data_IF_560399844228
#
_entry.id   IF_560399844228
#
_cell.length_a   1.000
_cell.length_b   1.000
_cell.length_c   1.000
_cell.angle_alpha   90.00
_cell.angle_beta   90.00
_cell.angle_gamma   90.00
#
_symmetry.space_group_name_H-M   'P 1'
#
loop_
_entity.id
_entity.type
_entity.pdbx_description
1 polymer ?
#
# COMPACT_ATOMS: atom_id res chain seq x y z
N UNK A 1 -5.62 12.88 12.10
CA UNK A 1 -6.48 13.06 10.86
C UNK A 1 -5.79 12.46 9.44
N UNK A 2 -6.43 12.11 8.67
CA UNK A 2 -6.13 11.80 7.30
C UNK A 2 -6.51 12.40 6.24
N UNK A 3 -5.73 13.26 5.69
CA UNK A 3 -5.97 14.40 4.57
C UNK A 3 -7.10 13.77 3.31
N UNK A 4 -7.66 14.52 2.73
CA UNK A 4 -7.87 14.07 1.54
C UNK A 4 -7.03 13.30 0.24
N UNK A 5 -5.77 14.17 0.53
CA UNK A 5 -4.57 13.96 -0.27
C UNK A 5 -4.66 12.53 -0.56
N UNK A 6 -4.52 12.01 0.67
CA UNK A 6 -4.25 10.65 1.07
C UNK A 6 -5.35 9.16 1.01
N UNK A 7 -6.16 9.76 0.28
CA UNK A 7 -7.67 8.77 -0.65
C UNK A 7 -7.30 7.70 -1.39
N UNK A 8 -8.20 6.40 -1.13
CA UNK A 8 -8.15 5.63 -1.84
C UNK A 8 -9.30 5.68 -2.42
N UNK A 9 -10.53 4.96 -2.13
CA UNK A 9 -11.73 5.23 -2.39
C UNK A 9 -12.20 7.32 -2.56
N UNK A 10 -13.24 7.68 -3.36
CA UNK A 10 -13.15 9.09 -3.41
C UNK A 10 -13.80 9.29 -2.07
N UNK A 11 -14.46 8.88 -1.26
CA UNK A 11 -14.71 9.61 0.39
C UNK A 11 -13.77 8.55 1.70
N UNK A 12 -12.78 7.57 1.33
CA UNK A 12 -12.16 7.11 2.65
C UNK A 12 -10.56 7.18 1.71
N UNK A 13 -10.22 6.67 3.37
CA UNK A 13 -8.34 7.07 3.05
C UNK A 13 -7.85 6.11 2.40
N UNK A 14 -7.01 5.96 1.45
CA UNK A 14 -6.15 4.86 1.11
C UNK A 14 -5.97 3.71 2.57
N UNK A 15 -6.00 2.51 1.87
CA UNK A 15 -5.79 1.74 2.57
C UNK A 15 -4.40 1.38 3.10
N UNK A 16 -3.35 1.50 2.52
CA UNK A 16 -2.05 1.32 3.04
C UNK A 16 -1.45 2.28 3.95
N UNK A 17 -1.89 3.14 3.08
CA UNK A 17 -1.47 5.02 4.11
C UNK A 17 -2.48 4.67 5.46
N UNK A 18 -3.59 4.21 5.22
CA UNK A 18 -3.93 4.10 6.63
C UNK A 18 -4.01 3.28 7.28
N UNK A 19 -3.24 2.03 6.83
CA UNK A 19 -2.37 1.17 7.74
C UNK A 19 -0.92 1.49 8.51
N UNK A 20 -0.52 2.66 7.84
CA UNK A 20 0.56 3.17 7.69
C UNK A 20 0.48 4.16 9.51
N UNK A 21 -0.29 4.95 9.64
CA UNK A 21 -1.03 5.88 10.55
C UNK A 21 -1.74 4.88 11.85
N UNK A 22 -1.84 3.34 11.61
CA UNK A 22 -2.71 2.61 12.31
C UNK A 22 -1.50 2.34 13.13
N UNK A 23 -0.49 1.78 12.38
CA UNK A 23 0.59 0.75 12.94
C UNK A 23 1.41 1.71 13.12
N UNK A 24 1.86 3.20 13.50
CA UNK A 24 2.42 4.28 14.08
C UNK A 24 2.55 4.20 15.61
N UNK A 25 3.74 3.53 16.18
CA UNK A 25 4.04 3.42 17.33
C UNK A 25 4.66 1.87 17.56
N UNK A 26 3.89 1.44 16.99
CA UNK A 26 4.03 -0.23 16.63
C UNK A 26 5.37 -0.86 16.28
N UNK A 27 6.03 -1.57 17.27
CA UNK A 27 7.81 -2.15 16.83
C UNK A 27 7.54 -2.73 15.63
N UNK A 28 8.87 -3.04 15.10
CA UNK A 28 8.81 -4.71 13.94
C UNK A 28 7.78 -4.72 13.05
N UNK A 29 7.68 -5.93 12.94
CA UNK A 29 6.48 -6.09 12.02
C UNK A 29 5.23 -5.88 12.83
N UNK A 30 3.95 -5.61 12.32
CA UNK A 30 2.77 -5.13 12.85
C UNK A 30 1.75 -5.84 11.48
N UNK A 31 0.67 -6.50 12.28
CA UNK A 31 -0.51 -6.58 10.97
C UNK A 31 -1.64 -5.83 11.42
N UNK A 32 -1.73 -5.17 10.41
CA UNK A 32 -3.19 -3.74 10.51
C UNK A 32 -4.07 -4.50 10.08
N UNK A 33 -5.35 -4.32 10.89
CA UNK A 33 -6.76 -4.52 10.32
C UNK A 33 -7.50 -3.63 10.11
N UNK A 34 -7.86 -3.22 8.79
CA UNK A 34 -8.74 -2.17 8.80
C UNK A 34 -10.51 -2.84 8.94
N UNK A 35 -11.40 -1.86 9.99
CA UNK A 35 -12.52 -2.27 10.38
C UNK A 35 -13.68 -1.59 9.83
N UNK A 36 -13.03 -0.45 9.36
CA UNK A 36 -13.72 0.46 8.46
C UNK A 36 -13.55 1.57 7.29
N UNK A 37 -14.40 2.08 6.18
CA UNK A 37 -13.66 3.04 5.31
C UNK A 37 -13.30 3.93 6.98
N UNK A 38 -11.61 4.29 6.38
CA UNK A 38 -11.05 5.48 7.03
C UNK A 38 -11.41 6.77 6.41
N UNK A 39 -12.28 7.42 7.71
CA UNK A 39 -12.78 8.79 7.00
C UNK A 39 -11.50 9.96 6.84
N UNK A 40 -11.81 10.84 5.94
CA UNK A 40 -11.11 11.90 5.29
C UNK A 40 -11.16 13.20 6.20
N UNK A 41 -10.60 13.63 6.14
CA UNK A 41 -10.48 15.15 6.56
C UNK A 41 -11.38 15.59 8.27
N UNK A 42 -11.07 14.48 9.18
CA UNK A 42 -12.08 14.94 10.36
C UNK A 42 -11.24 14.12 11.50
N UNK A 43 -10.87 14.80 12.79
CA UNK A 43 -10.01 14.31 13.85
C UNK A 43 -10.21 12.42 13.84
N UNK A 44 -9.13 12.26 14.49
CA UNK A 44 -9.12 10.97 14.56
C UNK A 44 -8.26 10.65 15.77
N UNK A 45 -8.32 9.73 16.75
CA UNK A 45 -7.56 9.19 17.97
C UNK A 45 -6.43 7.96 17.64
N UNK A 46 -5.35 8.08 17.77
CA UNK A 46 -4.73 6.79 17.81
C UNK A 46 -4.41 6.75 19.17
N UNK A 47 -4.50 5.72 19.92
CA UNK A 47 -3.79 4.87 20.98
C UNK A 47 -3.29 3.57 21.11
N UNK A 48 -2.65 3.18 21.67
CA UNK A 48 -1.68 1.91 21.90
C UNK A 48 -0.85 1.93 22.39
N UNK A 49 0.47 1.30 22.69
CA UNK A 49 1.84 1.24 22.69
C UNK A 49 2.71 0.46 21.66
N UNK A 50 3.83 -0.28 22.20
CA UNK A 50 4.61 -0.61 21.31
C UNK A 50 4.25 -2.24 20.55
N UNK A 51 3.58 -2.88 21.18
CA UNK A 51 2.83 -4.09 21.11
C UNK A 51 1.66 -3.59 19.98
N UNK A 52 0.87 -2.89 20.25
CA UNK A 52 -0.91 -2.63 19.74
C UNK A 52 -0.92 -1.61 19.48
N UNK A 53 -1.72 -1.00 18.73
CA UNK A 53 -2.44 0.30 18.84
C UNK A 53 -3.97 0.18 18.01
N UNK A 54 -4.99 1.46 18.10
CA UNK A 54 -6.16 1.88 17.58
C UNK A 54 -6.44 3.03 17.14
N UNK A 55 -7.43 2.98 15.97
CA UNK A 55 -7.62 4.08 15.66
C UNK A 55 -8.93 4.02 15.34
N UNK A 56 -9.76 5.38 16.50
CA UNK A 56 -11.12 5.59 16.33
C UNK A 56 -11.69 6.96 15.66
N UNK A 57 -12.43 6.87 15.10
CA UNK A 57 -13.84 8.20 15.21
C UNK A 57 -15.08 8.00 16.19
N UNK A 58 -14.56 8.83 16.80
CA UNK A 58 -15.26 8.57 18.29
C UNK A 58 -14.90 7.67 18.43
N UNK A 59 -16.55 6.38 18.48
CA UNK A 59 -16.49 5.07 19.66
C UNK A 59 -16.08 4.52 18.58
N UNK A 60 -16.40 4.64 17.21
CA UNK A 60 -15.94 3.07 15.99
C UNK A 60 -14.51 3.35 15.80
N UNK A 61 -14.47 1.93 16.02
CA UNK A 61 -12.96 1.69 15.21
C UNK A 61 -12.71 1.93 14.28
N UNK A 62 -11.66 2.20 13.25
CA UNK A 62 -11.70 2.34 12.00
C UNK A 62 -10.29 1.58 11.75
N UNK A 63 -9.45 1.25 13.07
CA UNK A 63 -8.51 0.06 12.51
C UNK A 63 -7.85 -0.21 13.67
N UNK A 64 -7.24 -1.51 13.84
CA UNK A 64 -6.10 -1.81 15.08
C UNK A 64 -4.88 -2.72 14.23
N UNK A 65 -3.92 -2.22 14.88
CA UNK A 65 -2.42 -3.21 14.56
C UNK A 65 -2.27 -3.93 15.77
N UNK A 66 -1.55 -4.96 15.32
CA UNK A 66 -0.87 -5.44 16.45
C UNK A 66 0.46 -6.12 15.49
N UNK A 67 1.64 -5.97 17.05
CA UNK A 67 3.01 -6.44 16.56
C UNK A 67 2.77 -7.99 16.09
N UNK A 68 3.75 -8.53 15.42
CA UNK A 68 3.27 -9.72 14.57
C UNK A 68 4.62 -10.70 13.83
N UNK A 69 4.81 -11.45 13.41
CA UNK A 69 5.32 -12.03 12.02
C UNK A 69 4.89 -11.79 11.06
N UNK A 70 5.95 -11.67 9.94
CA UNK A 70 5.84 -11.81 8.51
C UNK A 70 6.66 -13.12 7.87
N UNK A 71 5.74 -14.23 7.92
CA UNK A 71 6.27 -15.33 7.17
C UNK A 71 6.04 -15.38 5.51
N UNK A 72 6.92 -14.56 4.62
CA UNK A 72 6.61 -14.27 3.23
C UNK A 72 7.39 -14.63 2.57
N UNK A 73 7.61 -15.75 1.65
CA UNK A 73 8.41 -15.97 0.42
C UNK A 73 8.37 -14.69 -0.70
N UNK A 74 9.29 -13.87 -0.85
CA UNK A 74 9.15 -12.81 -1.92
C UNK A 74 10.28 -12.97 -2.85
N UNK A 75 9.34 -13.29 -4.17
CA UNK A 75 10.13 -13.28 -5.30
C UNK A 75 11.22 -12.27 -5.69
N UNK A 76 11.83 -12.86 -6.64
CA UNK A 76 13.17 -11.79 -7.46
C UNK A 76 12.53 -10.57 -7.60
N UNK A 77 13.22 -9.95 -6.96
CA UNK A 77 12.88 -8.31 -7.55
C UNK A 77 13.02 -7.85 -8.83
N UNK A 78 12.37 -7.35 -9.54
CA UNK A 78 12.17 -7.08 -10.85
C UNK A 78 13.30 -5.71 -11.23
N UNK A 79 14.16 -5.61 -12.16
CA UNK A 79 15.02 -4.84 -12.03
C UNK A 79 14.31 -3.46 -12.53
N UNK A 80 14.96 -2.23 -12.57
CA UNK A 80 14.52 -1.04 -12.27
C UNK A 80 13.83 -0.93 -13.94
N UNK A 81 14.46 -0.75 -15.48
CA UNK A 81 14.10 -1.12 -16.55
C UNK A 81 12.43 -1.95 -16.85
N UNK A 82 12.67 -3.21 -16.37
CA UNK A 82 11.76 -4.41 -16.37
C UNK A 82 10.51 -3.18 -15.62
N UNK A 83 10.77 -2.81 -14.66
CA UNK A 83 9.07 -1.92 -13.59
C UNK A 83 8.84 -0.74 -14.96
N UNK A 84 9.61 0.03 -15.44
CA UNK A 84 9.29 0.79 -16.20
C UNK A 84 8.84 0.75 -17.28
N UNK A 85 9.16 -0.84 -18.06
CA UNK A 85 8.55 -1.21 -19.02
C UNK A 85 6.90 -1.68 -18.69
N UNK A 86 7.50 -2.39 -17.78
CA UNK A 86 5.45 -2.81 -17.30
C UNK A 86 4.74 -2.03 -16.34
N UNK A 87 5.10 -0.72 -16.41
CA UNK A 87 4.50 0.15 -15.66
C UNK A 87 3.81 0.78 -16.96
N UNK A 88 4.43 0.83 -18.22
CA UNK A 88 3.68 1.52 -19.45
C UNK A 88 2.31 0.81 -19.54
N UNK A 89 2.45 -0.25 -19.31
CA UNK A 89 1.01 -1.59 -19.52
C UNK A 89 0.42 -1.76 -18.24
N UNK A 90 0.11 -0.73 -17.45
CA UNK A 90 -0.61 -0.76 -15.94
C UNK A 90 -2.03 -0.46 -16.58
N UNK A 91 -3.08 -1.87 -16.29
CA UNK A 91 -4.31 -1.87 -16.49
C UNK A 91 -5.38 -0.31 -15.87
N UNK A 92 -5.02 0.03 -14.55
CA UNK A 92 -5.40 1.51 -14.37
C UNK A 92 -5.25 2.73 -15.34
N UNK A 93 -4.78 2.44 -16.48
CA UNK A 93 -4.98 3.53 -17.67
C UNK A 93 -6.11 3.47 -18.52
N UNK A 94 -6.61 1.96 -18.63
CA UNK A 94 -8.05 2.21 -19.32
C UNK A 94 -9.05 2.14 -18.28
N UNK A 95 -9.09 1.02 -17.45
CA UNK A 95 -9.83 1.18 -16.53
C UNK A 95 -9.59 1.45 -14.70
N UNK A 96 -9.98 2.25 -14.24
CA UNK A 96 -9.24 2.29 -12.50
C UNK A 96 -11.21 2.52 -11.41
N UNK A 97 -11.20 1.50 -11.01
CA UNK A 97 -11.63 1.71 -9.69
C UNK A 97 -11.98 3.03 -8.54
N UNK A 98 -10.79 3.71 -8.50
CA UNK A 98 -10.38 4.91 -8.06
C UNK A 98 -9.45 5.54 -8.77
N UNK A 99 -9.69 6.52 -9.66
CA UNK A 99 -8.30 6.92 -10.53
C UNK A 99 -7.92 8.34 -10.23
N UNK A 100 -8.63 8.52 -8.61
CA UNK A 100 -8.10 9.26 -7.85
C UNK A 100 -7.10 8.90 -6.47
N UNK A 101 -6.85 7.78 -6.44
CA UNK A 101 -6.22 6.48 -5.68
C UNK A 101 -4.65 7.76 -5.48
N UNK A 102 -4.19 7.84 -3.89
CA UNK A 102 -2.91 8.25 -3.73
C UNK A 102 -1.90 7.83 -4.22
N UNK A 103 -2.17 6.18 -4.25
CA UNK A 103 -0.99 5.52 -4.58
C UNK A 103 -0.79 5.26 -6.09
N UNK A 104 -2.17 4.59 -6.67
CA UNK A 104 -2.14 4.33 -7.93
C UNK A 104 -2.67 5.07 -8.86
N UNK A 105 -3.64 6.16 -8.52
CA UNK A 105 -4.34 7.10 -9.40
C UNK A 105 -3.30 7.76 -10.31
N UNK A 106 -4.28 7.16 -11.72
CA UNK A 106 -3.71 7.66 -13.17
C UNK A 106 -3.80 9.34 -13.44
N UNK A 107 -5.24 9.96 -12.28
CA UNK A 107 -5.40 11.10 -12.77
C UNK A 107 -4.60 12.00 -11.58
N UNK A 108 -3.72 11.42 -10.93
CA UNK A 108 -2.85 12.26 -9.90
C UNK A 108 -1.65 13.12 -10.80
N UNK A 109 -1.60 14.50 -10.32
CA UNK A 109 -0.44 15.14 -10.51
C UNK A 109 0.88 14.52 -10.97
N UNK A 110 2.14 14.50 -11.25
CA UNK A 110 3.27 14.60 -10.74
C UNK A 110 3.12 15.58 -8.99
N UNK A 111 3.98 14.73 -8.13
CA UNK A 111 3.98 15.40 -6.81
C UNK A 111 2.91 15.38 -5.63
N UNK A 112 2.11 15.14 -6.32
CA UNK A 112 0.75 14.78 -5.70
C UNK A 112 0.12 13.80 -5.26
N UNK A 113 0.53 12.47 -5.58
CA UNK A 113 0.30 10.80 -5.15
C UNK A 113 1.93 10.35 -5.49
N UNK A 114 2.11 8.95 -4.87
CA UNK A 114 3.07 8.25 -4.84
C UNK A 114 3.11 7.76 -6.58
N UNK A 115 2.10 7.36 -7.82
CA UNK A 115 1.96 7.09 -8.88
C UNK A 115 2.98 6.18 -9.50
N UNK A 116 2.55 4.93 -8.13
CA UNK A 116 2.91 3.77 -8.70
C UNK A 116 2.38 2.78 -9.51
N UNK A 117 2.76 2.28 -10.44
CA UNK A 117 1.79 2.07 -12.06
C UNK A 117 2.49 0.53 -12.15
N UNK A 118 1.44 0.03 -11.47
CA UNK A 118 2.26 -1.61 -11.16
C UNK A 118 1.40 -1.95 -12.53
N UNK A 119 2.34 -2.46 -13.54
CA UNK A 119 1.85 -3.17 -14.74
C UNK A 119 2.65 -4.68 -14.86
N UNK A 120 1.95 -5.58 -15.52
CA UNK A 120 2.10 -7.32 -15.28
C UNK A 120 4.33 -7.21 -16.17
N UNK A 121 4.77 -7.87 -15.42
CA UNK A 121 5.63 -8.53 -15.67
C UNK A 121 5.97 -9.67 -16.67
N UNK A 122 6.00 -10.11 -17.88
CA UNK A 122 6.23 -10.89 -18.60
C UNK A 122 4.43 -11.65 -18.10
N UNK A 123 4.96 -13.24 -18.42
CA UNK A 123 3.91 -14.28 -17.86
C UNK A 123 4.44 -14.53 -16.22
N UNK A 124 5.13 -13.42 -15.78
CA UNK A 124 5.64 -14.45 -14.18
C UNK A 124 4.57 -14.39 -13.15
N UNK A 125 3.19 -13.57 -13.28
CA UNK A 125 2.90 -13.41 -12.63
C UNK A 125 2.51 -11.71 -11.60
N UNK A 126 3.77 -11.39 -11.64
CA UNK A 126 4.04 -10.78 -11.04
C UNK A 126 4.15 -9.02 -11.81
N UNK A 127 3.56 -7.89 -11.00
CA UNK A 127 3.74 -6.85 -11.38
C UNK A 127 4.23 -5.86 -10.69
N UNK A 128 4.90 -5.39 -11.90
CA UNK A 128 6.23 -3.33 -11.15
C UNK A 128 5.58 -2.82 -11.48
N UNK A 129 6.53 -1.21 -10.49
CA UNK A 129 6.34 0.13 -11.40
C UNK A 129 7.69 0.32 -10.43
N UNK A 130 8.27 1.20 -10.86
CA UNK A 130 9.21 2.62 -10.83
C UNK A 130 8.67 3.18 -9.93
N UNK A 131 9.12 3.95 -8.64
CA UNK A 131 8.83 4.53 -7.37
C UNK A 131 10.05 5.85 -7.46
N UNK A 132 9.87 7.06 -7.76
CA UNK A 132 10.96 7.53 -7.25
C UNK A 132 9.93 8.67 -5.86
N UNK A 133 10.42 8.18 -5.02
CA UNK A 133 9.49 9.46 -3.64
C UNK A 133 9.97 10.67 -4.07
N UNK A 134 9.07 11.82 -4.02
CA UNK A 134 9.70 13.33 -3.96
C UNK A 134 9.72 13.69 -2.65
N UNK A 135 9.95 15.19 -2.63
CA UNK A 135 10.23 15.65 -1.37
C UNK A 135 8.91 16.04 -0.42
N UNK A 136 7.84 16.12 -0.69
CA UNK A 136 6.21 15.96 -0.15
C UNK A 136 6.38 14.55 0.30
N UNK A 137 6.76 13.57 0.69
CA UNK A 137 6.82 12.26 1.30
C UNK A 137 8.17 12.29 2.39
N UNK A 138 9.23 13.29 2.51
CA UNK A 138 9.46 13.15 3.64
C UNK A 138 9.20 12.98 4.90
N UNK A 139 9.85 12.37 5.91
CA UNK A 139 9.56 12.46 7.07
C UNK A 139 10.39 13.19 8.23
N UNK A 140 10.47 12.93 9.09
CA UNK A 140 11.05 14.05 10.19
C UNK A 140 12.76 13.62 10.19
N UNK A 141 12.52 12.54 9.89
CA UNK A 141 14.35 11.92 9.88
C UNK A 141 15.17 12.49 8.60
N UNK A 142 14.56 13.29 7.31
CA UNK A 142 14.88 13.32 6.04
C UNK A 142 14.70 12.29 4.74
N UNK A 143 14.26 11.40 5.90
CA UNK A 143 13.91 9.90 4.83
C UNK A 143 12.14 9.64 4.42
N UNK A 144 11.77 8.93 3.84
CA UNK A 144 10.65 8.79 3.02
C UNK A 144 10.04 8.33 4.74
N UNK A 145 8.67 9.11 4.58
CA UNK A 145 8.01 8.88 6.34
C UNK A 145 7.13 7.45 5.82
N UNK A 146 7.12 6.63 7.37
CA UNK A 146 7.02 5.20 6.99
C UNK A 146 5.67 5.13 7.07
N UNK A 147 5.23 6.09 6.81
CA UNK A 147 3.27 5.95 6.65
C UNK A 147 2.93 5.61 4.91
N UNK A 148 3.92 6.58 4.23
CA UNK A 148 4.25 6.42 2.64
C UNK A 148 4.63 5.03 2.14
N UNK A 149 5.47 4.42 2.95
CA UNK A 149 6.05 3.09 2.59
C UNK A 149 4.71 2.27 3.02
N UNK A 150 4.16 1.98 3.58
CA UNK A 150 2.57 1.13 3.87
C UNK A 150 1.77 1.29 2.76
N UNK A 151 1.73 2.76 2.44
CA UNK A 151 1.49 2.87 1.37
C UNK A 151 1.19 2.42 -0.33
N UNK A 152 2.88 2.99 -0.03
CA UNK A 152 3.47 1.85 -1.80
C UNK A 152 3.40 0.52 -1.58
N UNK A 153 3.00 -0.12 -0.50
CA UNK A 153 2.99 -1.85 -0.59
C UNK A 153 1.36 -1.81 -0.76
N UNK A 154 0.64 -1.35 -0.83
CA UNK A 154 -0.48 -1.43 -0.61
C UNK A 154 -1.07 -2.07 -2.34
N UNK A 155 -1.36 -0.92 -3.54
CA UNK A 155 -1.76 -1.02 -4.65
C UNK A 155 -0.90 -1.93 -5.35
N UNK A 156 0.17 -2.44 -4.93
CA UNK A 156 1.05 -3.41 -5.88
C UNK A 156 0.68 -4.76 -5.88
N UNK A 157 0.23 -5.10 -4.14
CA UNK A 157 -0.66 -6.17 -3.69
C UNK A 157 -1.86 -6.31 -4.62
N UNK A 158 -2.63 -5.47 -4.89
CA UNK A 158 -3.83 -5.59 -5.25
C UNK A 158 -3.72 -6.01 -6.97
N UNK A 159 -3.19 -4.91 -7.36
CA UNK A 159 -2.58 -5.33 -9.49
C UNK A 159 -2.12 -6.84 -9.51
N UNK A 160 -1.41 -7.31 -8.26
CA UNK A 160 -0.53 -8.62 -8.42
C UNK A 160 -1.96 -9.89 -7.99
N UNK A 161 -3.03 -9.59 -8.01
CA UNK A 161 -4.38 -10.51 -8.26
C UNK A 161 -4.65 -10.92 -9.66
N UNK A 162 -4.94 -12.18 -9.91
CA UNK A 162 -5.36 -13.11 -10.84
C UNK A 162 -6.05 -12.43 -11.80
N UNK A 163 -7.05 -11.98 -10.89
CA UNK A 163 -8.38 -11.16 -11.46
C UNK A 163 -8.14 -9.91 -10.60
N UNK A 164 -8.94 -8.55 -11.41
CA UNK A 164 -8.93 -7.39 -10.55
C UNK A 164 -10.07 -7.14 -10.12
N UNK A 165 -11.18 -7.87 -9.09
CA UNK A 165 -12.19 -7.41 -8.74
C UNK A 165 -12.21 -6.41 -7.96
N UNK A 166 -13.47 -5.92 -7.71
CA UNK A 166 -13.69 -4.49 -6.48
C UNK A 166 -13.36 -5.16 -5.65
N UNK A 167 -12.29 -4.91 -4.91
CA UNK A 167 -12.37 -5.15 -3.61
C UNK A 167 -11.53 -3.94 -2.56
N UNK A 168 -11.50 -4.28 -1.68
CA UNK A 168 -11.36 -2.87 -0.35
C UNK A 168 -10.00 -3.75 0.31
N UNK A 169 -8.83 -3.43 1.23
CA UNK A 169 -7.97 -4.02 1.66
C UNK A 169 -8.29 -4.03 3.44
N UNK A 170 -8.73 -5.10 3.42
CA UNK A 170 -8.92 -5.32 5.06
C UNK A 170 -8.04 -5.41 5.93
N UNK A 171 -6.77 -5.94 5.46
CA UNK A 171 -5.80 -6.60 6.33
C UNK A 171 -4.17 -6.03 5.18
N UNK A 172 -3.31 -5.79 6.11
CA UNK A 172 -1.88 -5.28 5.68
C UNK A 172 -1.12 -6.13 6.74
N UNK A 173 -0.23 -6.73 6.90
CA UNK A 173 0.89 -7.56 7.54
C UNK A 173 2.30 -6.79 6.70
N UNK A 174 3.43 -5.96 6.95
CA UNK A 174 4.18 -5.73 6.64
C UNK A 174 5.46 -5.24 7.91
N UNK A 175 6.41 -5.58 7.26
CA UNK A 175 7.83 -5.67 7.58
C UNK A 175 8.68 -4.54 6.63
N UNK A 176 8.91 -3.72 7.51
CA UNK A 176 9.91 -2.66 6.92
C UNK A 176 10.91 -2.31 7.93
N UNK A 177 12.18 -2.92 7.07
CA UNK A 177 13.54 -2.87 7.32
C UNK A 177 14.51 -1.60 7.58
N UNK A 178 14.32 -0.49 6.36
CA UNK A 178 14.50 0.47 6.62
C UNK A 178 13.65 1.77 5.68
N UNK A 179 13.78 2.66 5.69
CA UNK A 179 13.19 4.02 4.74
C UNK A 179 13.99 4.38 3.90
N UNK A 180 14.02 4.32 2.80
CA UNK A 180 14.60 5.18 1.22
C UNK A 180 14.33 6.65 1.56
N UNK A 181 15.43 7.10 1.26
CA UNK A 181 15.84 8.42 1.13
C UNK A 181 14.78 9.34 -0.29
N UNK A 182 14.36 10.32 -0.34
CA UNK A 182 13.94 11.15 -0.97
C UNK A 182 14.49 11.17 -2.64
N UNK A 183 13.80 10.82 -3.64
CA UNK A 183 14.68 10.74 -4.98
C UNK A 183 15.44 9.42 -4.66
N UNK A 184 15.52 8.82 -4.12
CA UNK A 184 15.96 7.16 -4.57
C UNK A 184 14.83 6.14 -5.62
N UNK A 185 15.69 6.27 -6.68
CA UNK A 185 14.83 5.15 -7.60
C UNK A 185 14.53 3.74 -6.85
N UNK A 186 13.47 3.40 -7.00
CA UNK A 186 13.30 1.95 -6.15
C UNK A 186 12.02 1.54 -6.99
N UNK A 187 11.76 0.02 -6.80
CA UNK A 187 10.59 -0.95 -7.67
C UNK A 187 9.85 -1.08 -6.50
N UNK A 188 8.47 -1.37 -6.89
CA UNK A 188 7.20 -1.42 -6.04
C UNK A 188 6.62 -2.91 -6.66
N UNK A 189 6.79 -3.73 -6.61
CA UNK A 189 6.13 -4.97 -7.11
C UNK A 189 5.48 -5.90 -6.27
N UNK A 190 4.36 -6.61 -6.68
CA UNK A 190 3.02 -7.73 -5.77
C UNK A 190 3.15 -8.30 -6.93
N UNK A 191 2.85 -9.97 -6.10
CA UNK A 191 2.59 -11.14 -6.87
C UNK A 191 0.81 -11.44 -5.85
N UNK A 192 0.08 -12.87 -6.70
CA UNK A 192 -0.60 -13.48 -5.79
C UNK A 192 0.15 -14.25 -5.02
N UNK A 193 -0.49 -14.98 -3.83
CA UNK A 193 -0.61 -15.98 -3.39
C UNK A 193 -1.31 -16.85 -3.23
N UNK A 194 -2.87 -16.27 -2.62
CA UNK A 194 -4.07 -17.37 -2.74
C UNK A 194 -5.30 -16.78 -2.78
N UNK A 195 -6.45 -17.17 -3.32
CA UNK A 195 -8.13 -16.59 -3.51
C UNK A 195 -8.91 -17.61 -2.34
N UNK A 196 -9.53 -17.31 -1.46
CA UNK A 196 -10.29 -18.20 -0.77
C UNK A 196 -11.70 -16.91 -0.71
N UNK A 197 -12.55 -17.62 -1.35
CA UNK A 197 -14.16 -16.74 -1.56
C UNK A 197 -13.81 -15.58 -1.87
N UNK A 198 -14.59 -14.95 -1.26
CA UNK A 198 -14.72 -12.94 -1.52
C UNK A 198 -12.76 -12.47 -0.81
N UNK A 199 -11.97 -13.47 -0.11
CA UNK A 199 -10.82 -13.03 0.04
C UNK A 199 -9.90 -13.51 -0.71
N UNK A 200 -8.51 -12.30 -1.49
CA UNK A 200 -7.91 -12.54 -2.05
C UNK A 200 -6.25 -12.05 -1.64
N UNK A 201 -5.45 -13.47 -1.45
CA UNK A 201 -4.26 -12.99 -0.34
C UNK A 201 -2.99 -12.15 -1.83
N UNK A 202 -1.83 -11.10 -1.70
CA UNK A 202 -1.41 -11.04 -2.46
C UNK A 202 -0.16 -10.19 -1.46
N UNK A 203 1.08 -10.73 -2.23
CA UNK A 203 2.19 -10.19 -1.77
C UNK A 203 2.57 -8.70 -2.18
N UNK A 204 3.62 -7.94 -1.25
CA UNK A 204 3.97 -7.03 -2.46
C UNK A 204 5.52 -6.77 -1.67
N UNK A 205 6.16 -5.52 -2.39
CA UNK A 205 7.88 -5.69 -1.66
C UNK A 205 8.37 -4.00 -2.74
N UNK A 206 9.10 -3.67 -1.78
CA UNK A 206 9.85 -2.68 -2.26
C UNK A 206 11.63 -3.25 -2.32
N UNK A 207 12.10 -3.17 -3.84
CA UNK A 207 13.04 -3.04 -3.43
C UNK A 207 14.32 -1.65 -3.90
N UNK A 208 15.31 -1.51 -3.71
CA UNK A 208 16.24 -0.45 -4.70
C UNK A 208 16.88 -0.91 -5.82
N UNK A 209 17.24 -0.21 -6.12
CA UNK A 209 18.55 -0.36 -7.92
C UNK A 209 18.97 -1.66 -8.13
N UNK A 210 19.62 -1.92 -6.59
CA UNK A 210 20.47 -3.26 -6.35
C UNK A 210 19.23 -4.59 -6.37
N UNK A 211 18.25 -4.42 -6.23
CA UNK A 211 17.13 -5.42 -6.16
C UNK A 211 17.15 -5.72 -4.39
N UNK A 212 17.79 -4.92 -3.72
CA UNK A 212 17.77 -5.76 -2.06
C UNK A 212 16.49 -5.07 -1.47
N UNK A 213 15.76 -6.01 -1.26
CA UNK A 213 14.29 -5.89 -0.43
C UNK A 213 14.27 -4.82 0.65
N UNK A 214 13.71 -3.58 1.15
CA UNK A 214 13.87 -3.12 2.27
C UNK A 214 12.54 -3.54 3.26
N UNK A 215 11.21 -3.55 2.17
CA UNK A 215 10.14 -3.56 2.79
C UNK A 215 9.26 -4.19 2.05
N UNK A 216 8.28 -5.56 2.72
CA UNK A 216 7.30 -6.19 2.20
C UNK A 216 6.41 -6.35 3.09
N UNK A 217 5.16 -7.15 2.45
CA UNK A 217 3.70 -7.23 3.11
C UNK A 217 3.19 -8.07 2.60
N UNK A 218 2.03 -8.82 3.20
CA UNK A 218 1.34 -9.76 2.76
C UNK A 218 -0.03 -9.39 3.28
N UNK A 219 -1.12 -9.06 2.42
CA UNK A 219 -2.09 -8.23 2.28
C UNK A 219 -3.42 -9.36 2.03
N UNK A 220 -4.52 -8.81 2.72
CA UNK A 220 -5.82 -9.83 2.20
C UNK A 220 -7.19 -8.45 1.40
N UNK A 221 -7.31 -8.57 0.48
CA UNK A 221 -8.27 -8.06 -0.09
C UNK A 221 -9.88 -8.20 -0.23
N UNK A 222 -11.08 -7.91 0.54
CA UNK A 222 -12.08 -8.34 0.02
C UNK A 222 -12.64 -7.73 -1.02
N UNK A 223 -13.07 -8.75 -1.72
CA UNK A 223 -14.27 -8.77 -3.13
C UNK A 223 -15.48 -7.71 -2.30
N UNK A 224 -15.91 -6.69 -2.89
CA UNK A 224 -17.62 -5.81 -2.66
C UNK A 224 -18.34 -6.01 -3.74
N UNK A 225 -19.66 -6.08 -3.21
CA UNK A 225 -20.67 -6.13 -4.47
C UNK A 225 -20.75 -4.40 -5.05
N UNK A 226 -20.30 -3.52 -4.08
CA UNK A 226 -20.37 -2.45 -4.52
C UNK A 226 -19.12 -1.15 -3.21
N UNK A 227 -19.41 0.25 -3.95
CA UNK A 227 -18.27 0.74 -3.00
C UNK A 227 -19.44 1.30 -2.15
N UNK A 228 -18.84 1.33 -0.26
CA UNK A 228 -19.10 2.36 0.67
C UNK A 228 -20.10 3.38 0.44
N UNK A 229 -20.88 3.86 0.09
CA UNK A 229 -21.25 4.69 0.46
C UNK A 229 -20.80 6.00 1.31
#
# INVERSE_FOLDING_TARGET
>A
MIERRFRGPPQSGNGGYTCGVVAEGVSGVATVTLRLPPPLDRPLTLTGDEEQSRLTDGENIVGEATQSTLDLEVPEAPGLEVAVEASRRYAGFETHPFPGCFVCGPERAPGDGLRIFPGRVGTTGIVAAPWTPDDSLQGADGRVGRRHVWAALDCPSYFGLPSAPLALLGRLTASIEGLPEVGEPLVAFGWPIEVEGRKSFAGSALANREGKVFARAAATWIEVDGLPL
#
